data_IF_975238988530
#
_entry.id   IF_975238988530
#
_cell.length_a   1.000
_cell.length_b   1.000
_cell.length_c   1.000
_cell.angle_alpha   90.00
_cell.angle_beta   90.00
_cell.angle_gamma   90.00
#
_symmetry.space_group_name_H-M   'P 1'
#
loop_
_entity.id
_entity.type
_entity.pdbx_description
1 polymer ?
#
# COMPACT_ATOMS: atom_id res chain seq x y z
N UNK A 1 -2.90 -27.61 -2.15
CA UNK A 1 -1.50 -26.62 -2.49
C UNK A 1 -1.53 -26.34 -4.12
N UNK A 2 -0.88 -25.04 -4.28
CA UNK A 2 -0.99 -24.60 -5.93
C UNK A 2 0.32 -24.83 -6.22
N UNK A 3 0.93 -25.74 -7.44
CA UNK A 3 1.90 -25.23 -8.25
C UNK A 3 2.25 -23.95 -8.72
N UNK A 4 3.59 -23.06 -7.94
CA UNK A 4 4.17 -22.16 -8.75
C UNK A 4 5.39 -22.83 -9.50
N UNK A 5 5.35 -21.43 -10.66
CA UNK A 5 6.85 -21.52 -12.17
C UNK A 5 7.90 -21.30 -10.82
N UNK A 6 9.20 -22.00 -11.50
CA UNK A 6 10.19 -21.98 -11.27
C UNK A 6 10.74 -20.63 -10.76
N UNK A 7 11.52 -19.78 -9.52
CA UNK A 7 11.88 -18.67 -9.27
C UNK A 7 10.84 -18.25 -8.48
N UNK A 8 9.52 -19.20 -8.62
CA UNK A 8 8.61 -18.27 -7.44
C UNK A 8 8.12 -18.95 -5.67
N UNK A 9 9.14 -18.21 -4.82
CA UNK A 9 8.81 -18.93 -3.41
C UNK A 9 7.64 -18.58 -2.98
N UNK A 10 6.54 -19.92 -1.69
CA UNK A 10 5.42 -19.28 -1.37
C UNK A 10 6.05 -19.39 0.28
N UNK A 11 4.91 -17.91 0.77
CA UNK A 11 5.21 -18.22 1.86
C UNK A 11 3.89 -18.15 2.94
N UNK A 12 3.89 -19.03 3.98
CA UNK A 12 2.67 -19.22 5.03
C UNK A 12 2.90 -17.93 6.28
N UNK A 13 2.17 -17.10 6.13
CA UNK A 13 1.69 -16.73 6.94
C UNK A 13 0.44 -16.50 7.90
N UNK A 14 -0.10 -16.72 9.51
CA UNK A 14 -0.74 -16.43 9.77
C UNK A 14 -2.33 -15.97 9.46
N UNK A 15 -3.67 -16.28 9.49
CA UNK A 15 -4.30 -15.45 9.50
C UNK A 15 -4.31 -14.60 10.68
N UNK A 16 -5.29 -13.24 10.46
CA UNK A 16 -5.50 -12.32 11.63
C UNK A 16 -7.26 -11.78 10.87
N UNK A 17 -7.99 -12.34 12.14
CA UNK A 17 -9.38 -11.18 11.14
C UNK A 17 -10.01 -11.60 10.24
N UNK A 18 -9.95 -12.63 9.22
CA UNK A 18 -9.82 -13.38 8.04
C UNK A 18 -9.17 -13.27 6.65
N UNK A 19 -7.85 -12.00 7.44
CA UNK A 19 -7.10 -11.75 6.28
C UNK A 19 -5.74 -12.26 6.79
N UNK A 20 -4.19 -12.32 5.77
CA UNK A 20 -3.36 -12.72 5.89
C UNK A 20 -2.75 -11.38 7.11
N UNK A 21 -1.76 -11.67 7.79
CA UNK A 21 -1.21 -11.32 9.22
C UNK A 21 0.18 -10.35 8.47
N UNK A 22 -0.36 -9.03 8.18
CA UNK A 22 1.17 -8.35 7.54
C UNK A 22 2.00 -7.80 8.00
N UNK A 23 1.69 -7.53 9.36
CA UNK A 23 2.52 -7.85 10.63
C UNK A 23 3.60 -8.15 10.57
N UNK A 24 3.51 -9.87 10.37
CA UNK A 24 3.74 -11.01 10.76
C UNK A 24 4.51 -10.97 8.96
N UNK A 25 4.09 -10.85 8.02
CA UNK A 25 4.73 -11.19 6.70
C UNK A 25 6.24 -10.31 6.71
N UNK A 26 5.68 -8.99 7.01
CA UNK A 26 7.01 -7.68 7.14
C UNK A 26 7.87 -8.63 7.90
N UNK A 27 7.54 -9.05 9.17
CA UNK A 27 8.81 -9.35 9.90
C UNK A 27 9.22 -10.70 9.75
N UNK A 28 8.90 -11.64 8.84
CA UNK A 28 9.34 -12.66 7.99
C UNK A 28 10.13 -12.55 6.73
N UNK A 29 9.82 -11.27 6.31
CA UNK A 29 10.35 -11.00 5.03
C UNK A 29 11.88 -10.36 5.43
N UNK A 30 11.43 -9.56 6.41
CA UNK A 30 13.11 -8.84 7.71
C UNK A 30 13.94 -9.99 8.00
N UNK A 31 13.28 -11.19 8.44
CA UNK A 31 14.32 -12.12 8.66
C UNK A 31 14.92 -12.89 7.43
N UNK A 32 14.13 -12.44 6.36
CA UNK A 32 14.81 -12.83 5.27
C UNK A 32 15.88 -12.45 4.47
N UNK A 33 16.09 -11.08 5.37
CA UNK A 33 17.58 -9.98 4.69
C UNK A 33 16.66 -9.25 3.53
N UNK A 34 15.14 -8.76 3.71
CA UNK A 34 14.93 -8.13 2.90
C UNK A 34 14.72 -6.36 3.42
N UNK A 35 15.42 -5.45 2.73
CA UNK A 35 15.68 -4.04 3.08
C UNK A 35 14.38 -3.34 2.72
N UNK A 36 14.18 -3.57 1.72
CA UNK A 36 13.07 -2.77 1.14
C UNK A 36 12.31 -3.30 0.42
N UNK A 37 10.78 -2.81 0.12
CA UNK A 37 9.91 -3.74 -0.87
C UNK A 37 8.80 -2.44 -1.35
N UNK A 38 8.83 -2.55 -2.86
CA UNK A 38 8.03 -1.95 -3.32
C UNK A 38 6.64 -2.69 -3.64
N UNK A 39 5.39 -2.11 -3.32
CA UNK A 39 4.62 -2.69 -3.26
C UNK A 39 3.66 -1.87 -4.46
N UNK A 40 3.19 -2.69 -5.39
CA UNK A 40 2.03 -2.53 -6.55
C UNK A 40 0.97 -3.20 -6.08
N UNK A 41 0.08 -3.17 -5.43
CA UNK A 41 -1.64 -3.14 -5.02
C UNK A 41 -2.66 -2.37 -5.67
N UNK A 42 -3.73 -3.13 -5.59
CA UNK A 42 -4.83 -2.62 -5.45
C UNK A 42 -5.36 -2.05 -4.09
N UNK A 43 -6.75 -1.16 -4.24
CA UNK A 43 -6.85 -0.53 -3.03
C UNK A 43 -6.77 -1.26 -1.91
N UNK A 44 -7.63 -2.64 -1.31
CA UNK A 44 -7.52 -3.40 -0.37
C UNK A 44 -6.22 -3.74 0.17
N UNK A 45 -5.52 -3.93 -0.27
CA UNK A 45 -4.12 -4.26 0.16
C UNK A 45 -3.12 -3.22 0.46
N UNK A 46 -3.05 -2.33 -0.25
CA UNK A 46 -2.60 -0.94 -0.29
C UNK A 46 -3.45 -0.21 0.99
N UNK A 47 -4.62 0.04 0.93
CA UNK A 47 -5.22 -0.12 2.15
C UNK A 47 -4.77 -0.53 3.91
N UNK A 48 -4.49 -2.13 3.49
CA UNK A 48 -4.80 -2.54 4.71
C UNK A 48 -3.11 -2.51 5.63
N UNK A 49 -2.40 -2.32 4.63
CA UNK A 49 -0.50 -1.85 4.43
C UNK A 49 -0.94 -0.43 5.37
N UNK A 50 -1.18 0.27 4.92
CA UNK A 50 -1.40 1.92 5.10
C UNK A 50 -2.06 1.84 6.52
N UNK A 51 -3.31 1.68 6.83
CA UNK A 51 -3.73 1.20 8.39
C UNK A 51 -2.74 0.26 9.55
N UNK A 52 -2.13 -0.66 8.90
CA UNK A 52 -1.29 -1.56 9.93
C UNK A 52 0.12 -0.64 10.06
N UNK A 53 0.35 0.40 9.55
CA UNK A 53 1.14 1.18 9.99
C UNK A 53 2.85 1.12 9.22
N UNK A 54 2.51 -0.10 7.76
CA UNK A 54 3.83 -0.72 7.79
C UNK A 54 4.63 -0.16 5.95
N UNK A 55 3.71 1.50 6.08
CA UNK A 55 4.05 2.35 5.11
C UNK A 55 5.21 3.27 5.08
N UNK A 56 6.39 3.43 4.71
CA UNK A 56 7.10 4.21 4.64
C UNK A 56 6.81 5.44 3.83
N UNK A 57 7.11 5.35 2.76
CA UNK A 57 6.56 6.10 1.43
C UNK A 57 5.73 5.65 0.54
N UNK A 58 5.13 6.93 0.00
CA UNK A 58 3.87 6.53 -1.12
C UNK A 58 3.94 7.49 -2.16
N UNK A 59 3.76 6.97 -3.61
CA UNK A 59 3.95 7.45 -4.75
C UNK A 59 2.78 7.08 -5.21
N UNK A 60 1.87 8.59 -6.03
CA UNK A 60 0.77 8.81 -6.31
C UNK A 60 1.37 9.41 -7.54
N UNK A 61 0.82 9.12 -8.84
CA UNK A 61 0.82 9.05 -9.91
C UNK A 61 -0.96 10.03 -10.28
N UNK A 62 -1.10 11.38 -11.01
CA UNK A 62 -2.52 11.84 -11.07
C UNK A 62 -2.15 11.80 -12.45
N UNK A 63 -2.93 11.50 -13.07
CA UNK A 63 -3.44 11.70 -14.60
C UNK A 63 -4.01 13.38 -14.67
N UNK A 64 -4.14 14.03 -15.89
CA UNK A 64 -5.15 15.21 -15.55
C UNK A 64 -6.51 14.81 -16.11
N UNK A 65 -7.10 14.04 -15.86
CA UNK A 65 -8.62 13.09 -15.82
C UNK A 65 -9.78 12.95 -14.51
N UNK A 66 -10.80 13.18 -15.32
CA UNK A 66 -11.79 13.07 -14.07
C UNK A 66 -12.63 11.58 -14.39
N UNK A 67 -13.06 10.70 -13.25
CA UNK A 67 -12.91 9.55 -13.92
C UNK A 67 -14.68 9.58 -13.22
N UNK A 68 -14.64 10.42 -11.99
CA UNK A 68 -16.94 10.84 -11.13
C UNK A 68 -16.44 9.82 -10.08
N UNK A 69 -17.66 9.75 -9.94
CA UNK A 69 -18.02 8.91 -8.58
C UNK A 69 -17.90 7.53 -8.30
N UNK A 70 -18.03 7.27 -9.79
CA UNK A 70 -17.86 5.60 -9.66
C UNK A 70 -16.53 4.71 -10.05
N UNK A 71 -15.39 5.92 -10.16
CA UNK A 71 -14.17 5.12 -10.24
C UNK A 71 -14.20 4.77 -8.75
N UNK A 72 -12.78 3.47 -8.77
CA UNK A 72 -12.47 2.93 -8.25
C UNK A 72 -11.14 3.91 -6.87
N UNK A 73 -11.71 4.02 -5.95
CA UNK A 73 -10.99 4.82 -5.03
C UNK A 73 -9.10 4.39 -5.04
N UNK A 74 -8.22 5.56 -4.48
CA UNK A 74 -6.78 4.43 -3.97
C UNK A 74 -7.11 4.06 -3.25
N UNK A 75 -7.80 4.07 -2.04
CA UNK A 75 -7.31 3.25 -1.00
C UNK A 75 -8.87 2.98 -0.03
N UNK A 76 -8.83 1.35 0.21
CA UNK A 76 -10.16 1.22 1.37
C UNK A 76 -9.32 0.87 2.35
N UNK A 77 -9.92 1.87 3.28
CA UNK A 77 -9.77 2.53 4.71
C UNK A 77 -11.01 2.11 5.58
N UNK A 78 -11.64 1.14 5.94
CA UNK A 78 -12.75 0.63 6.93
C UNK A 78 -12.51 1.38 7.83
N UNK A 79 -13.94 2.06 8.29
CA UNK A 79 -13.87 1.97 9.78
C UNK A 79 -13.79 4.29 10.23
N UNK A 80 -13.02 4.89 8.91
CA UNK A 80 -12.59 5.92 8.95
C UNK A 80 -13.77 6.40 8.76
N UNK A 81 -14.15 7.75 9.91
CA UNK A 81 -15.31 8.65 10.05
C UNK A 81 -15.35 9.91 10.34
N UNK A 82 -13.82 10.09 10.89
CA UNK A 82 -13.37 11.57 11.34
C UNK A 82 -12.10 11.73 10.46
N UNK A 83 -12.36 13.28 10.09
CA UNK A 83 -11.38 14.04 9.84
C UNK A 83 -9.66 13.88 10.19
N UNK A 84 -10.10 13.90 11.51
CA UNK A 84 -8.89 13.91 12.25
C UNK A 84 -8.47 12.37 12.53
N UNK A 85 -8.88 11.16 12.12
CA UNK A 85 -8.64 9.86 12.13
C UNK A 85 -7.93 9.68 10.82
N UNK A 86 -8.28 10.84 10.06
CA UNK A 86 -7.14 9.85 8.38
C UNK A 86 -6.01 9.85 9.04
N UNK A 87 -5.19 9.28 7.79
CA UNK A 87 -3.85 8.78 8.23
C UNK A 87 -3.34 10.06 7.76
N UNK A 88 -2.43 10.56 7.93
CA UNK A 88 -1.72 12.17 8.13
C UNK A 88 -0.26 11.83 7.40
N UNK A 89 0.01 12.41 6.06
CA UNK A 89 1.71 11.86 5.30
C UNK A 89 1.92 13.72 5.15
N UNK A 90 2.94 13.44 4.69
CA UNK A 90 3.80 14.88 4.46
C UNK A 90 4.23 14.14 3.39
N UNK A 91 3.98 15.82 2.21
CA UNK A 91 4.38 16.20 0.64
C UNK A 91 6.12 15.96 1.00
N UNK A 92 7.04 14.90 0.64
CA UNK A 92 8.79 15.11 0.38
C UNK A 92 8.49 15.99 -1.15
N UNK A 93 8.22 15.40 -2.33
CA UNK A 93 8.79 16.08 -3.60
C UNK A 93 7.10 15.46 -4.72
N UNK A 94 6.54 17.16 -4.79
CA UNK A 94 5.90 16.59 -6.40
C UNK A 94 6.14 17.40 -7.87
N UNK A 95 6.55 16.64 -8.18
CA UNK A 95 6.86 17.08 -9.74
C UNK A 95 5.86 16.42 -10.94
N UNK A 96 6.31 17.05 -12.08
CA UNK A 96 6.02 16.39 -13.31
C UNK A 96 6.21 15.35 -14.00
N UNK A 97 5.40 14.58 -14.58
CA UNK A 97 5.96 13.30 -14.88
C UNK A 97 5.42 13.49 -16.73
N UNK A 98 6.00 13.53 -17.52
CA UNK A 98 5.04 14.14 -18.59
C UNK A 98 3.71 14.61 -18.52
N UNK A 99 2.72 14.61 -18.83
CA UNK A 99 1.43 15.20 -18.50
C UNK A 99 0.89 14.93 -17.23
N UNK A 100 1.35 13.89 -16.14
CA UNK A 100 0.90 13.66 -15.28
C UNK A 100 1.48 14.19 -13.99
N UNK A 101 1.56 14.52 -12.58
CA UNK A 101 2.33 14.72 -11.61
C UNK A 101 2.43 13.50 -10.87
N UNK A 102 3.53 13.37 -10.13
CA UNK A 102 4.08 12.61 -9.30
C UNK A 102 3.91 13.06 -8.10
N UNK A 103 3.24 12.69 -6.99
CA UNK A 103 3.35 13.29 -5.45
C UNK A 103 4.11 11.96 -4.58
N UNK A 104 5.21 12.53 -4.03
CA UNK A 104 5.87 11.73 -3.22
C UNK A 104 5.52 12.16 -1.57
N UNK A 105 4.87 10.92 -0.80
CA UNK A 105 4.87 11.60 0.38
C UNK A 105 5.60 10.74 1.74
N UNK A 106 5.33 10.97 2.45
CA UNK A 106 6.03 9.88 3.74
C UNK A 106 5.51 10.16 4.74
N UNK A 107 5.03 8.67 5.49
CA UNK A 107 4.17 8.47 6.72
C UNK A 107 4.98 9.55 7.86
N UNK A 108 4.62 10.44 8.68
CA UNK A 108 4.86 10.84 9.90
C UNK A 108 5.48 9.42 10.90
#
# INVERSE_FOLDING_TARGET
>A
TRAWPEGVRSITVPEHNGHLDLVVLMMLLGKQQVNSIWVEAGPTLAGALLQAGLVDELLVYVAPKLLGNDARGLFVLPGLEKLADAPQLSFSEIRPVGPDVCLHLTTA
#
